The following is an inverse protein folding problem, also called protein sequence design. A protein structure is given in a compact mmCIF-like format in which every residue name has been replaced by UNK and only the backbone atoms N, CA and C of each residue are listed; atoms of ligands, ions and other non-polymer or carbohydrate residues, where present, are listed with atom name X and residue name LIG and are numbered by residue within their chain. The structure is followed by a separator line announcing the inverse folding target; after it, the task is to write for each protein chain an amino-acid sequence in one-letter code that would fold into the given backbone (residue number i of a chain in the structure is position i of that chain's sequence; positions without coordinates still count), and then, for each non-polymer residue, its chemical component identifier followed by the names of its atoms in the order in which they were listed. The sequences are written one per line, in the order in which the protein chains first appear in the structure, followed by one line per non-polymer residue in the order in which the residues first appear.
data_IF_594903206538
#
_entry.id   IF_594903206538
#
_cell.length_a   1.000
_cell.length_b   1.000
_cell.length_c   1.000
_cell.angle_alpha   90.00
_cell.angle_beta   90.00
_cell.angle_gamma   90.00
#
_symmetry.space_group_name_H-M   'P 1'
#
loop_
_entity.id
_entity.type
_entity.pdbx_description
1 polymer ?
#
# COMPACT_ATOMS: atom_id res chain seq x y z
N UNK A 1 3.98 -13.80 2.03
CA UNK A 1 2.84 -14.22 2.92
C UNK A 1 1.31 -12.91 2.14
N UNK A 2 0.20 -13.20 2.25
CA UNK A 2 -0.84 -12.59 1.68
C UNK A 2 -1.39 -11.88 3.05
N UNK A 3 -2.19 -10.81 2.22
CA UNK A 3 -3.07 -9.80 3.08
C UNK A 3 -4.31 -9.64 2.53
N UNK A 4 -5.18 -9.22 3.20
CA UNK A 4 -6.37 -9.05 3.12
C UNK A 4 -6.99 -7.64 2.15
N UNK A 5 -6.99 -7.69 1.16
CA UNK A 5 -7.25 -6.47 0.46
C UNK A 5 -9.17 -6.42 0.24
N UNK A 6 -10.42 -5.60 1.22
CA UNK A 6 -11.50 -5.75 0.60
C UNK A 6 -12.03 -4.98 -0.47
N UNK A 7 -11.34 -4.16 -0.84
CA UNK A 7 -11.15 -3.18 -1.99
C UNK A 7 -11.14 -3.94 -2.82
N UNK A 8 -9.91 -4.70 -3.25
CA UNK A 8 -9.92 -5.59 -4.05
C UNK A 8 -10.49 -6.84 -4.81
N UNK A 9 -11.20 -7.20 -3.16
CA UNK A 9 -11.70 -8.22 -3.23
C UNK A 9 -10.84 -9.29 -3.31
N UNK A 10 -9.88 -9.43 -3.23
CA UNK A 10 -8.57 -10.21 -3.29
C UNK A 10 -7.09 -10.23 -2.24
N UNK A 11 -6.47 -11.34 -1.92
CA UNK A 11 -5.01 -11.29 -1.44
C UNK A 11 -4.21 -10.40 -2.33
N UNK A 12 -3.35 -9.89 -1.58
CA UNK A 12 -2.52 -9.31 -1.88
C UNK A 12 -1.05 -9.96 -1.41
N UNK A 13 -0.08 -10.23 -2.32
CA UNK A 13 1.19 -10.98 -1.87
C UNK A 13 2.25 -9.69 -1.35
N UNK A 14 2.52 -9.79 -0.09
CA UNK A 14 4.13 -9.32 0.28
C UNK A 14 5.14 -10.38 0.02
N UNK A 15 6.24 -10.65 -1.00
CA UNK A 15 7.01 -12.03 -0.99
C UNK A 15 7.95 -11.12 -0.18
N UNK A 16 9.19 -11.93 0.46
CA UNK A 16 10.04 -11.59 1.21
C UNK A 16 11.36 -10.57 0.67
N UNK A 17 11.43 -10.91 -1.01
CA UNK A 17 12.28 -9.49 -1.44
C UNK A 17 12.14 -8.08 -1.65
N UNK A 18 10.26 -7.83 -1.67
CA UNK A 18 9.90 -6.83 -1.19
C UNK A 18 9.93 -6.55 -0.50
N UNK A 19 9.52 -6.94 0.86
CA UNK A 19 9.52 -6.32 2.35
C UNK A 19 11.56 -6.26 2.92
N UNK A 20 11.91 -7.24 2.48
CA UNK A 20 13.62 -6.68 2.69
C UNK A 20 13.74 -5.34 1.61
N UNK A 21 13.27 -5.32 0.52
CA UNK A 21 13.46 -3.84 0.05
C UNK A 21 12.97 -3.05 0.39
N UNK A 22 11.69 -2.88 0.91
CA UNK A 22 10.97 -2.16 2.04
C UNK A 22 11.34 -1.96 3.33
N UNK A 23 12.21 -2.48 3.94
CA UNK A 23 12.96 -2.36 4.86
C UNK A 23 14.24 -1.69 4.78
N UNK A 24 15.16 -1.61 3.66
CA UNK A 24 16.32 -1.06 3.09
C UNK A 24 16.21 0.47 2.62
N UNK A 25 14.81 0.54 1.96
CA UNK A 25 14.71 1.60 1.50
C UNK A 25 13.98 2.60 2.26
N UNK A 26 12.92 2.47 3.15
CA UNK A 26 12.17 2.52 3.94
C UNK A 26 12.07 2.33 5.21
N UNK A 27 13.53 2.21 5.90
CA UNK A 27 13.51 1.93 7.29
C UNK A 27 12.79 2.54 8.38
N UNK A 28 12.06 4.15 7.96
CA UNK A 28 11.18 4.71 8.77
C UNK A 28 9.75 3.22 8.79
N UNK A 29 9.43 2.97 8.14
CA UNK A 29 8.12 1.77 8.25
C UNK A 29 8.36 0.93 8.66
N UNK A 30 9.65 -0.04 8.30
CA UNK A 30 9.76 -1.39 8.50
C UNK A 30 11.37 -1.53 9.60
N UNK A 31 10.91 -2.26 10.85
CA UNK A 31 10.17 -3.30 10.89
C UNK A 31 9.36 -2.90 12.38
N UNK A 32 9.11 -1.61 12.09
CA UNK A 32 8.49 -1.30 13.46
C UNK A 32 6.82 -1.39 13.17
N UNK A 33 6.63 -0.60 11.88
CA UNK A 33 5.32 -0.47 11.44
C UNK A 33 4.34 -1.64 10.44
N UNK A 34 5.00 -2.74 10.61
CA UNK A 34 4.74 -3.92 9.99
C UNK A 34 3.01 -4.20 10.10
N UNK A 35 2.49 -3.88 10.89
CA UNK A 35 1.25 -4.34 11.20
C UNK A 35 0.46 -2.89 10.26
N UNK A 36 0.59 -1.93 9.91
CA UNK A 36 0.10 -0.86 9.22
C UNK A 36 0.27 -1.26 7.92
N UNK A 37 1.37 -1.69 6.96
CA UNK A 37 1.09 -2.36 5.75
C UNK A 37 0.09 -2.80 5.58
N UNK A 38 -0.74 -3.85 6.38
CA UNK A 38 -1.84 -4.93 6.85
C UNK A 38 -3.61 -4.08 6.86
N UNK A 39 -3.37 -3.16 7.95
CA UNK A 39 -3.89 -2.29 8.19
C UNK A 39 -4.26 -1.44 6.95
N UNK A 40 -3.66 -1.03 6.33
CA UNK A 40 -3.76 -0.18 4.67
C UNK A 40 -4.28 -0.47 3.93
N UNK A 41 -3.84 -2.01 4.15
CA UNK A 41 -4.57 -3.00 2.63
C UNK A 41 -6.39 -2.98 3.05
N UNK A 42 -6.29 -3.76 4.38
CA UNK A 42 -7.55 -3.84 4.92
C UNK A 42 -8.64 -2.86 5.25
N UNK A 43 -8.15 -1.43 5.25
CA UNK A 43 -9.31 -0.68 5.64
C UNK A 43 -8.97 1.12 4.68
N UNK A 44 -8.13 1.05 3.86
CA UNK A 44 -7.97 2.52 3.16
C UNK A 44 -8.59 3.66 3.62
N UNK A 45 -7.90 4.87 3.38
CA UNK A 45 -8.78 6.19 3.45
C UNK A 45 -8.88 6.61 2.19
N UNK A 46 -7.83 6.42 1.41
CA UNK A 46 -7.80 6.82 0.21
C UNK A 46 -7.18 5.42 -0.74
N UNK A 47 -7.40 5.87 -2.19
CA UNK A 47 -6.74 4.76 -3.08
C UNK A 47 -6.72 5.58 -4.18
N UNK A 48 -5.35 5.77 -4.67
CA UNK A 48 -5.04 6.30 -6.14
C UNK A 48 -5.01 5.36 -7.16
N UNK A 49 -4.68 5.73 -8.17
CA UNK A 49 -3.80 4.89 -9.24
C UNK A 49 -2.85 5.80 -9.53
N UNK A 50 -1.75 5.12 -10.28
CA UNK A 50 -0.83 5.76 -10.82
C UNK A 50 -0.57 6.15 -11.93
N UNK A 51 0.02 7.79 -11.86
CA UNK A 51 0.09 8.61 -13.26
C UNK A 51 0.45 7.94 -14.44
N UNK A 52 1.41 6.80 -13.83
CA UNK A 52 2.68 6.49 -15.14
C UNK A 52 2.32 5.35 -15.11
N UNK A 53 1.66 4.12 -14.01
CA UNK A 53 1.77 3.00 -14.11
C UNK A 53 0.20 2.93 -13.88
N UNK A 54 -0.64 2.70 -14.73
CA UNK A 54 -2.30 2.32 -15.22
C UNK A 54 -2.86 0.96 -13.90
N UNK A 55 -2.04 0.24 -13.78
CA UNK A 55 -1.90 -1.20 -12.87
C UNK A 55 -1.51 -1.12 -11.91
N UNK A 56 -0.84 0.40 -11.57
CA UNK A 56 -0.56 0.57 -10.13
C UNK A 56 -1.23 1.08 -9.27
N UNK A 57 -1.75 0.59 -7.92
CA UNK A 57 -2.75 1.55 -7.02
C UNK A 57 -2.22 1.63 -5.66
N UNK A 58 -2.39 3.28 -5.21
CA UNK A 58 -1.80 3.60 -4.02
C UNK A 58 -2.66 3.45 -2.70
N UNK A 59 -2.82 2.72 -1.74
CA UNK A 59 -3.52 2.66 -1.43
C UNK A 59 -2.86 3.49 0.52
N UNK A 60 -3.85 4.54 0.89
CA UNK A 60 -3.36 5.04 1.86
C UNK A 60 -4.07 4.88 3.02
N UNK A 61 -3.65 4.60 4.48
CA UNK A 61 -4.22 5.00 5.70
C UNK A 61 -3.20 5.61 6.78
N UNK A 62 -4.26 6.60 7.49
CA UNK A 62 -3.46 7.73 8.43
C UNK A 62 -3.72 7.18 9.66
N UNK A 63 -2.21 6.99 10.17
CA UNK A 63 -1.90 6.86 11.50
C UNK A 63 -1.53 7.59 12.56
N UNK A 64 -2.12 7.54 14.12
CA UNK A 64 -1.82 8.95 14.58
C UNK A 64 -0.25 8.77 15.41
N UNK A 65 -0.11 7.39 15.56
CA UNK A 65 0.86 6.60 16.24
C UNK A 65 2.41 6.48 14.93
N UNK A 66 1.90 6.91 13.67
CA UNK A 66 3.06 6.55 12.99
C UNK A 66 3.77 7.73 12.85
N UNK A 67 4.61 7.50 13.86
CA UNK A 67 5.96 8.96 13.53
C UNK A 67 5.36 10.45 14.24
N UNK A 68 4.49 9.59 14.28
CA UNK A 68 3.40 11.33 15.42
C UNK A 68 2.45 11.99 14.09
N UNK A 69 2.04 11.11 13.60
CA UNK A 69 0.41 11.22 12.87
C UNK A 69 0.96 11.36 11.16
N UNK A 70 0.97 10.04 10.61
CA UNK A 70 1.83 10.19 9.05
C UNK A 70 0.71 9.13 8.48
N UNK A 71 0.52 9.19 7.00
CA UNK A 71 -0.14 8.43 5.96
C UNK A 71 1.29 6.93 5.94
N UNK A 72 0.59 5.96 6.16
CA UNK A 72 1.55 4.57 5.46
C UNK A 72 0.80 4.57 4.05
N UNK A 73 1.72 4.54 2.90
CA UNK A 73 1.06 4.32 1.35
C UNK A 73 2.02 2.71 1.07
N UNK A 74 0.89 2.15 0.57
CA UNK A 74 1.40 0.66 -0.20
C UNK A 74 0.83 0.85 -1.63
N UNK A 75 1.76 0.29 -2.06
CA UNK A 75 1.66 0.44 -3.33
C UNK A 75 1.25 -0.89 -4.38
N UNK A 76 0.44 -1.47 -4.56
CA UNK A 76 -0.19 -2.45 -5.19
C UNK A 76 0.33 -2.47 -6.88
N UNK A 77 0.83 -3.54 -7.43
CA UNK A 77 0.49 -3.88 -8.79
C UNK A 77 -0.57 -4.79 -8.88
N UNK A 78 -1.70 -4.79 -9.63
CA UNK A 78 -2.79 -5.06 -10.04
C UNK A 78 -2.45 -5.66 -11.30
N UNK A 79 -2.11 -6.76 -11.56
CA UNK A 79 -1.91 -7.69 -12.99
C UNK A 79 -3.41 -7.75 -13.36
N UNK A 80 -4.01 -7.66 -14.76
CA UNK A 80 -5.61 -7.80 -14.87
C UNK A 80 -5.58 -9.22 -15.70
N UNK A 81 -6.86 -9.45 -15.68
CA UNK A 81 -7.07 -11.19 -16.45
C UNK A 81 -5.92 -11.52 -17.01
N UNK A 82 -5.50 -12.59 -17.34
CA UNK A 82 -5.86 -13.69 -16.63
C UNK A 82 -5.30 -14.46 -15.12
N UNK A 83 -4.12 -13.67 -15.11
CA UNK A 83 -3.62 -13.70 -13.62
C UNK A 83 -3.72 -13.48 -12.86
N UNK A 84 -5.23 -12.04 -12.47
CA UNK A 84 -5.56 -11.25 -11.43
C UNK A 84 -4.85 -11.62 -10.14
N UNK A 85 -3.58 -11.10 -10.22
CA UNK A 85 -2.96 -11.17 -9.00
C UNK A 85 -2.10 -9.85 -8.81
N UNK A 86 -2.40 -9.57 -7.52
CA UNK A 86 -2.08 -8.42 -6.58
C UNK A 86 -0.76 -8.23 -6.01
N UNK A 87 0.57 -7.57 -6.11
CA UNK A 87 1.55 -8.14 -5.02
C UNK A 87 2.06 -6.73 -4.19
N UNK A 88 2.16 -6.15 -3.40
CA UNK A 88 3.54 -4.87 -2.98
C UNK A 88 4.62 -5.03 -3.79
N UNK A 89 5.04 -3.68 -4.36
CA UNK A 89 6.20 -3.21 -5.16
C UNK A 89 6.58 -2.43 -3.84
N UNK A 90 5.81 -1.98 -3.38
CA UNK A 90 6.71 -0.96 -2.21
C UNK A 90 5.75 -0.57 -1.48
N UNK A 91 6.40 -0.26 0.22
CA UNK A 91 5.41 0.58 0.88
C UNK A 91 5.94 1.84 1.63
N UNK A 92 5.76 2.90 2.20
CA UNK A 92 6.27 4.22 2.77
C UNK A 92 5.56 4.64 3.29
N UNK A 93 5.74 5.67 4.12
CA UNK A 93 5.85 6.56 5.00
C UNK A 93 5.50 7.87 4.20
N UNK A 94 3.90 8.94 4.66
CA UNK A 94 4.15 10.12 3.94
C UNK A 94 3.43 11.03 4.84
N UNK A 95 3.89 12.51 4.50
CA UNK A 95 3.32 13.56 5.42
C UNK A 95 2.16 13.82 4.57
N UNK A 96 2.17 13.64 3.57
CA UNK A 96 0.94 14.21 2.51
C UNK A 96 0.66 13.00 1.20
N UNK A 97 -0.35 13.10 1.07
CA UNK A 97 -0.85 11.96 -0.64
C UNK A 97 -0.65 12.65 -1.73
N UNK A 98 0.35 12.89 -2.60
CA UNK A 98 0.76 13.10 -3.65
C UNK A 98 0.78 11.90 -4.66
N UNK A 99 1.48 12.20 -5.97
CA UNK A 99 0.99 11.70 -7.20
C UNK A 99 -0.39 10.82 -7.54
N UNK A 100 -0.43 10.47 -8.84
CA UNK A 100 -1.43 9.42 -9.22
C UNK A 100 -2.92 10.43 -8.91
N UNK A 101 -3.71 9.85 -9.61
CA UNK A 101 -5.65 10.26 -9.58
C UNK A 101 -6.30 9.31 -8.50
N UNK A 102 -7.20 10.13 -7.56
CA UNK A 102 -7.80 9.90 -6.84
C UNK A 102 -8.77 9.00 -7.28
N UNK A 103 -9.19 7.85 -6.97
CA UNK A 103 -9.97 6.77 -7.57
C UNK A 103 -11.19 6.02 -6.88
N UNK A 104 -10.82 6.44 -5.36
CA UNK A 104 -11.32 6.04 -3.99
C UNK A 104 -11.05 6.83 -3.10
N UNK A 105 -12.53 6.78 -2.41
CA UNK A 105 -11.78 7.94 -0.73
C UNK A 105 -13.01 7.45 -0.27
N UNK A 106 -12.58 6.87 1.19
CA UNK A 106 -13.49 6.62 2.58
C UNK A 106 -14.67 7.53 2.47
N UNK A 107 -15.52 6.78 2.24
CA UNK A 107 -17.07 7.79 2.65
C UNK A 107 -17.06 8.31 3.76
#
# INVERSE_FOLDING_TARGET
MNLRCPYLKAQVELKEERETHIREKHPELLPQYRVQIDQTLADPDEVRRDARFPNSLLFSHWFPDVKGGKFVVVVVVADPPPADRYWIVTAYVARQLSGGTVIWKRP
#
